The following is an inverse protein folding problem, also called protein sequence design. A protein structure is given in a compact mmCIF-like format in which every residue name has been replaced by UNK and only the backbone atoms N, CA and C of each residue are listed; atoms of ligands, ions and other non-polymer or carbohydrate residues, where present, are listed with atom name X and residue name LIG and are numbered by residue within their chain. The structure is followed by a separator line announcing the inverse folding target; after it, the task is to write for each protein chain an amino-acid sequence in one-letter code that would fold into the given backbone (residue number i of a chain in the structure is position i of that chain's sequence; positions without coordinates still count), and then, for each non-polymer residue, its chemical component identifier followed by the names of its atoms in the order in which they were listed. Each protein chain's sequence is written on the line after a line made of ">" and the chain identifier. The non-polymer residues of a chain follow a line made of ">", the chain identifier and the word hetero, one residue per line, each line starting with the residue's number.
data_IF_044835686134
#
_entry.id   IF_044835686134
#
_cell.length_a   1.000
_cell.length_b   1.000
_cell.length_c   1.000
_cell.angle_alpha   90.00
_cell.angle_beta   90.00
_cell.angle_gamma   90.00
#
_symmetry.space_group_name_H-M   'P 1'
#
loop_
_entity.id
_entity.type
_entity.pdbx_description
1 polymer ?
#
# COMPACT_ATOMS: atom_id res chain seq x y z
N UNK A 1 0.57 -15.51 2.43
CA UNK A 1 -0.48 -14.85 2.73
C UNK A 1 -1.59 -14.86 1.51
N UNK A 2 -2.73 -15.16 1.67
CA UNK A 2 -3.57 -14.73 0.48
C UNK A 2 -4.22 -13.29 0.73
N UNK A 3 -4.79 -12.80 -0.34
CA UNK A 3 -5.17 -11.59 -0.50
C UNK A 3 -6.45 -11.64 -1.77
N UNK A 4 -7.70 -10.92 -1.23
CA UNK A 4 -8.58 -11.07 -2.27
C UNK A 4 -8.76 -9.54 -2.91
N UNK A 5 -9.62 -9.36 -4.17
CA UNK A 5 -10.24 -7.77 -4.37
C UNK A 5 -9.04 -7.11 -4.72
N UNK A 6 -8.01 -7.93 -5.49
CA UNK A 6 -6.80 -7.42 -6.19
C UNK A 6 -6.91 -7.43 -7.69
N UNK A 7 -7.18 -6.06 -8.29
CA UNK A 7 -7.29 -5.19 -9.65
C UNK A 7 -6.07 -5.64 -10.35
N UNK A 8 -4.94 -5.41 -10.25
CA UNK A 8 -3.49 -5.34 -10.35
C UNK A 8 -2.49 -5.42 -9.86
N UNK A 9 -1.54 -5.55 -10.23
CA UNK A 9 -0.40 -5.38 -9.40
C UNK A 9 1.02 -4.44 -10.10
N UNK A 10 1.35 -3.29 -9.54
CA UNK A 10 1.96 -1.87 -10.10
C UNK A 10 3.23 -2.60 -9.45
N UNK A 11 3.65 -3.57 -8.84
CA UNK A 11 5.39 -3.49 -8.76
C UNK A 11 4.96 -4.75 -7.97
N UNK A 12 6.28 -5.12 -7.75
CA UNK A 12 6.95 -6.31 -6.79
C UNK A 12 7.98 -6.71 -6.55
N UNK A 13 8.81 -6.97 -5.53
CA UNK A 13 10.24 -7.73 -5.45
C UNK A 13 10.17 -8.04 -3.53
N UNK A 14 11.43 -8.28 -3.68
CA UNK A 14 11.65 -9.16 -2.38
C UNK A 14 11.06 -8.58 -0.93
N UNK A 15 10.95 -7.34 -1.11
CA UNK A 15 10.85 -6.22 0.13
C UNK A 15 9.62 -5.55 -0.19
N UNK A 16 8.78 -5.41 -0.93
CA UNK A 16 7.68 -4.67 -1.05
C UNK A 16 7.11 -5.27 -2.47
N UNK A 17 5.45 -5.20 -2.20
CA UNK A 17 4.56 -5.39 -2.83
C UNK A 17 3.31 -4.36 -3.24
N UNK A 18 3.14 -4.03 -4.47
CA UNK A 18 2.09 -2.77 -4.14
C UNK A 18 1.14 -3.45 -5.59
N UNK A 19 0.19 -3.56 -4.88
CA UNK A 19 -1.36 -3.73 -5.50
C UNK A 19 -2.78 -2.66 -5.63
N UNK A 20 -3.05 -2.86 -6.72
CA UNK A 20 -4.28 -2.28 -6.83
C UNK A 20 -5.64 -3.12 -6.22
N UNK A 21 -6.40 -2.71 -5.18
CA UNK A 21 -7.41 -3.62 -4.98
C UNK A 21 -8.77 -2.46 -5.31
N UNK A 22 -9.82 -2.82 -5.09
CA UNK A 22 -10.81 -1.97 -5.17
C UNK A 22 -11.50 -1.00 -3.79
N UNK A 23 -10.40 -1.10 -2.91
CA UNK A 23 -10.65 -0.22 -1.95
C UNK A 23 -9.40 0.65 -1.65
N UNK A 24 -8.33 0.38 -2.89
CA UNK A 24 -7.60 1.83 -3.72
C UNK A 24 -6.03 0.85 -3.53
N UNK A 25 -4.95 1.69 -3.13
CA UNK A 25 -3.48 1.12 -3.76
C UNK A 25 -3.22 0.06 -2.15
N UNK A 26 -3.26 -0.85 -1.97
CA UNK A 26 -1.89 -1.97 -1.24
C UNK A 26 -0.51 -1.78 -0.86
N UNK A 27 0.38 -1.51 0.42
CA UNK A 27 1.53 -1.98 -0.03
C UNK A 27 1.49 -2.80 1.36
N UNK A 28 2.27 -3.73 0.88
CA UNK A 28 2.98 -4.52 1.57
C UNK A 28 4.40 -4.70 1.97
N UNK A 29 4.76 -4.63 2.67
CA UNK A 29 6.79 -4.36 3.22
C UNK A 29 7.07 -5.78 4.02
N UNK A 30 8.28 -6.27 3.65
CA UNK A 30 8.65 -7.55 4.25
C UNK A 30 10.08 -7.91 3.98
N UNK A 31 10.07 -9.03 3.82
CA UNK A 31 11.67 -9.39 3.44
C UNK A 31 11.68 -11.23 2.79
N UNK A 32 12.12 -11.38 1.67
CA UNK A 32 11.76 -12.48 1.15
C UNK A 32 10.59 -12.64 0.41
N UNK A 33 9.51 -11.67 -0.21
CA UNK A 33 8.55 -11.26 -0.38
C UNK A 33 8.92 -12.38 -1.88
N UNK A 34 7.49 -13.15 -2.04
CA UNK A 34 7.25 -14.05 -3.40
C UNK A 34 6.12 -13.95 -3.67
N UNK A 35 5.62 -13.81 -5.02
CA UNK A 35 3.94 -14.10 -5.42
C UNK A 35 4.40 -15.72 -5.77
N UNK A 36 3.47 -16.00 -5.11
CA UNK A 36 3.20 -18.19 -5.39
C UNK A 36 2.21 -18.12 -6.07
N UNK A 37 0.90 -17.31 -5.98
CA UNK A 37 0.20 -16.98 -7.42
C UNK A 37 -0.65 -15.62 -7.23
N UNK A 38 -1.00 -15.42 -8.72
CA UNK A 38 -1.68 -14.59 -9.00
C UNK A 38 -2.41 -14.68 -10.11
N UNK A 39 -4.14 -14.37 -9.79
CA UNK A 39 -5.21 -14.41 -10.70
C UNK A 39 -6.08 -13.11 -10.71
N UNK A 40 -5.64 -12.30 -11.27
CA UNK A 40 -6.68 -11.30 -11.85
C UNK A 40 -7.95 -11.44 -12.02
N UNK A 41 -8.33 -12.61 -12.75
CA UNK A 41 -9.81 -12.81 -13.18
C UNK A 41 -10.22 -12.79 -11.96
N UNK A 42 -10.20 -13.60 -11.10
CA UNK A 42 -10.54 -14.35 -9.82
C UNK A 42 -10.06 -13.23 -8.80
N UNK A 43 -9.52 -12.47 -8.93
CA UNK A 43 -9.19 -11.54 -7.68
C UNK A 43 -8.22 -11.63 -7.03
N UNK A 44 -7.52 -12.27 -6.77
CA UNK A 44 -6.64 -13.10 -5.69
C UNK A 44 -5.59 -13.33 -6.02
N UNK A 45 -4.76 -12.79 -5.03
CA UNK A 45 -2.94 -13.31 -4.91
C UNK A 45 -2.31 -13.86 -4.15
N UNK A 46 -1.58 -14.47 -3.63
CA UNK A 46 -1.39 -15.32 -2.73
C UNK A 46 0.75 -14.84 -2.28
N UNK A 47 0.88 -14.43 -1.54
CA UNK A 47 2.29 -14.12 -1.31
C UNK A 47 3.14 -14.89 -0.35
N UNK A 48 4.14 -15.16 -0.35
CA UNK A 48 4.98 -16.21 0.27
C UNK A 48 6.28 -15.25 0.87
N UNK A 49 6.98 -15.24 2.25
CA UNK A 49 7.99 -14.52 2.47
C UNK A 49 7.63 -14.28 3.90
N UNK A 50 8.35 -12.92 4.69
CA UNK A 50 7.97 -12.81 6.24
C UNK A 50 7.36 -11.52 5.62
N UNK A 51 6.34 -11.29 6.23
CA UNK A 51 5.52 -9.92 6.48
C UNK A 51 5.76 -8.75 7.40
N UNK A 52 6.44 -7.73 7.23
CA UNK A 52 6.48 -6.67 8.49
C UNK A 52 5.17 -5.80 7.97
N UNK A 53 4.73 -5.15 7.11
CA UNK A 53 3.53 -4.12 7.69
C UNK A 53 2.91 -4.37 6.39
N UNK A 54 1.23 -4.16 6.24
CA UNK A 54 0.32 -3.77 5.05
C UNK A 54 -0.36 -2.84 5.50
N UNK A 55 -0.30 -2.07 4.71
CA UNK A 55 -1.18 -0.70 4.51
C UNK A 55 -1.78 -0.22 3.39
N UNK A 56 -3.30 0.39 3.59
CA UNK A 56 -3.60 0.48 2.61
C UNK A 56 -3.36 2.38 2.26
N UNK A 57 -3.25 2.37 1.04
CA UNK A 57 -2.75 3.71 1.04
C UNK A 57 -3.94 4.33 0.11
N UNK A 58 -5.04 5.03 1.01
CA UNK A 58 -6.26 5.45 0.55
C UNK A 58 -6.64 6.48 -0.08
N UNK A 59 -7.33 6.90 -0.65
CA UNK A 59 -7.57 8.16 -0.97
C UNK A 59 -8.26 9.11 -0.12
N UNK A 60 -7.61 8.86 1.13
CA UNK A 60 -8.00 10.01 2.23
C UNK A 60 -7.37 10.89 2.42
N UNK A 61 -8.02 11.98 2.92
CA UNK A 61 -8.06 13.38 2.22
C UNK A 61 -6.14 13.88 2.74
N UNK A 62 -5.49 13.66 1.26
CA UNK A 62 -4.33 14.34 0.83
C UNK A 62 -3.69 15.07 2.59
N UNK A 63 -2.95 15.17 3.44
CA UNK A 63 -2.72 16.19 4.02
C UNK A 63 -2.25 17.58 3.56
N UNK A 64 -3.79 18.16 3.44
CA UNK A 64 -3.67 19.81 2.79
C UNK A 64 -2.97 20.41 3.92
N UNK A 65 -1.43 20.38 3.36
CA UNK A 65 -0.30 21.08 4.25
C UNK A 65 -0.42 21.11 5.50
N UNK A 66 0.21 20.18 6.04
CA UNK A 66 1.19 20.63 7.61
C UNK A 66 2.28 21.49 6.50
N UNK A 67 2.73 22.40 6.95
CA UNK A 67 2.38 23.78 7.72
C UNK A 67 1.99 25.28 7.42
N UNK A 68 1.07 25.96 7.25
CA UNK A 68 1.01 27.16 6.53
C UNK A 68 0.10 28.05 7.19
N UNK A 69 0.48 28.06 8.83
CA UNK A 69 -0.63 29.07 9.22
C UNK A 69 -0.35 29.48 10.80
N UNK A 70 0.60 28.75 11.44
CA UNK A 70 0.37 29.03 12.99
C UNK A 70 1.77 29.79 13.36
N UNK A 71 3.10 29.74 12.62
CA UNK A 71 4.27 30.59 12.74
C UNK A 71 3.90 32.10 12.53
N UNK A 72 3.01 32.87 12.12
CA UNK A 72 2.68 34.46 11.67
C UNK A 72 2.56 34.99 12.70
N UNK A 73 1.66 34.64 13.87
CA UNK A 73 1.53 35.72 14.82
C UNK A 73 2.25 35.96 16.23
N UNK A 74 3.68 35.32 16.44
CA UNK A 74 4.54 35.53 17.11
C UNK A 74 5.34 37.15 16.97
N UNK A 75 5.05 38.41 16.19
CA UNK A 75 5.51 39.05 16.64
C UNK A 75 4.57 40.49 17.98
N UNK A 76 5.56 40.50 18.78
CA UNK A 76 6.04 41.72 19.19
C UNK A 76 7.21 41.56 20.01
#
# INVERSE_FOLDING_TARGET
>A
MAIDGVLNVESFDNHQVLLETDQGVMVIRGEGLHIRELNLEGGSLLVDGFVHSIEYVGDGPRPKGKAKGLLGKIFR
#
